data_IF_291236776013
#
_entry.id   IF_291236776013
#
_cell.length_a   1.000
_cell.length_b   1.000
_cell.length_c   1.000
_cell.angle_alpha   90.00
_cell.angle_beta   90.00
_cell.angle_gamma   90.00
#
_symmetry.space_group_name_H-M   'P 1'
#
loop_
_entity.id
_entity.type
_entity.pdbx_description
1 polymer ?
#
# COMPACT_ATOMS: atom_id res chain seq x y z
N UNK A 1 6.96 11.00 2.17
CA UNK A 1 5.74 10.91 3.02
C UNK A 1 5.56 11.30 4.01
N UNK A 2 6.25 12.07 5.24
CA UNK A 2 6.22 13.10 6.38
C UNK A 2 5.74 14.70 5.27
N UNK A 3 6.30 14.84 4.32
CA UNK A 3 6.27 16.42 4.19
C UNK A 3 4.77 16.35 3.29
N UNK A 4 4.33 15.41 2.69
CA UNK A 4 3.22 14.86 1.99
C UNK A 4 1.53 15.23 2.82
N UNK A 5 2.02 14.12 4.04
CA UNK A 5 0.98 14.84 4.96
C UNK A 5 0.79 15.90 5.73
N UNK A 6 2.10 16.56 5.77
CA UNK A 6 2.35 18.73 5.89
C UNK A 6 0.98 19.34 4.75
N UNK A 7 1.57 18.78 3.97
CA UNK A 7 1.00 19.47 2.86
C UNK A 7 -0.51 19.40 2.75
N UNK A 8 -1.03 17.99 3.01
CA UNK A 8 -2.17 17.72 3.18
C UNK A 8 -3.27 17.94 3.57
N UNK A 9 -2.68 18.37 5.36
CA UNK A 9 -3.20 18.66 6.26
C UNK A 9 -3.06 20.26 6.49
N UNK A 10 -2.54 20.91 5.78
CA UNK A 10 -2.27 22.72 5.31
C UNK A 10 -1.28 23.19 6.08
N UNK A 11 -0.49 22.31 6.82
CA UNK A 11 0.58 23.18 7.88
C UNK A 11 1.49 23.79 6.94
N UNK A 12 1.89 24.36 5.18
CA UNK A 12 3.00 24.64 4.75
C UNK A 12 1.60 25.49 3.50
N UNK A 13 2.17 26.30 3.78
CA UNK A 13 1.74 27.75 3.02
C UNK A 13 1.46 27.55 1.61
N UNK A 14 0.39 27.44 0.76
CA UNK A 14 0.29 27.53 -0.23
C UNK A 14 1.51 28.32 -1.35
N UNK A 15 2.05 29.59 -0.64
CA UNK A 15 1.83 30.38 -1.40
C UNK A 15 3.83 30.33 -1.69
N UNK A 16 3.99 29.62 -0.84
CA UNK A 16 5.50 29.04 -1.04
C UNK A 16 6.29 28.25 -2.27
N UNK A 17 6.98 28.15 -2.96
CA UNK A 17 7.43 27.67 -4.46
C UNK A 17 7.57 25.80 -3.91
N UNK A 18 7.34 25.05 -4.08
CA UNK A 18 7.92 23.73 -3.99
C UNK A 18 9.07 23.54 -3.88
N UNK A 19 10.19 24.17 -4.66
CA UNK A 19 11.44 24.01 -4.70
C UNK A 19 11.76 24.94 -2.91
N UNK A 20 10.89 25.88 -2.70
CA UNK A 20 11.54 26.79 -1.53
C UNK A 20 10.94 25.67 -0.37
N UNK A 21 10.60 24.74 -0.32
CA UNK A 21 9.60 23.98 0.22
C UNK A 21 10.81 22.48 0.55
N UNK A 22 11.13 22.41 -0.80
CA UNK A 22 12.68 21.03 -0.45
C UNK A 22 13.60 22.00 0.35
N UNK A 23 14.24 23.25 0.11
CA UNK A 23 15.36 23.70 0.30
C UNK A 23 14.86 23.84 1.67
N UNK A 24 13.71 24.46 2.32
CA UNK A 24 13.54 24.61 3.42
C UNK A 24 13.54 23.09 4.58
N UNK A 25 13.13 22.04 4.08
CA UNK A 25 13.42 20.90 4.75
C UNK A 25 14.65 20.66 4.48
N UNK A 26 15.35 20.33 3.65
CA UNK A 26 17.10 20.42 3.26
C UNK A 26 17.28 20.88 4.25
N UNK A 27 17.41 22.36 4.66
CA UNK A 27 17.94 23.15 5.36
C UNK A 27 17.75 22.01 6.94
N UNK A 28 16.64 21.97 7.30
CA UNK A 28 16.10 21.52 8.84
C UNK A 28 16.43 19.80 8.96
N UNK A 29 17.02 19.60 7.84
CA UNK A 29 17.44 18.17 7.60
C UNK A 29 19.06 18.32 8.59
N UNK A 30 19.56 19.08 7.76
CA UNK A 30 21.22 19.58 7.47
C UNK A 30 21.26 20.27 9.30
N UNK A 31 20.49 21.32 9.72
CA UNK A 31 20.54 21.51 10.99
C UNK A 31 20.03 20.53 12.64
N UNK A 32 19.74 19.54 12.01
CA UNK A 32 19.44 18.37 13.34
C UNK A 32 20.28 17.36 13.86
N UNK A 33 21.74 17.42 12.67
CA UNK A 33 22.66 16.76 12.92
C UNK A 33 22.04 14.74 12.09
N UNK A 34 23.09 13.63 12.54
CA UNK A 34 22.81 12.67 11.93
C UNK A 34 22.08 12.08 12.59
N UNK A 35 21.59 12.37 13.94
CA UNK A 35 20.31 11.50 14.69
C UNK A 35 19.00 12.32 14.04
N UNK A 36 18.91 13.30 13.86
CA UNK A 36 17.65 13.98 13.66
C UNK A 36 17.59 14.09 12.21
N UNK A 37 18.48 13.47 10.93
CA UNK A 37 18.41 12.86 9.82
C UNK A 37 17.98 11.63 9.74
N UNK A 38 18.33 10.96 10.56
CA UNK A 38 17.59 9.05 10.72
C UNK A 38 16.06 9.90 11.42
N UNK A 39 15.86 10.32 11.94
CA UNK A 39 14.25 10.50 12.87
C UNK A 39 13.91 11.42 11.55
N UNK A 40 13.98 11.98 10.75
CA UNK A 40 13.37 12.45 9.60
C UNK A 40 13.07 11.34 8.66
N UNK A 41 14.05 11.30 8.40
CA UNK A 41 14.24 9.70 7.46
C UNK A 41 13.42 8.57 7.75
N UNK A 42 13.24 8.15 8.55
CA UNK A 42 12.29 7.35 9.36
C UNK A 42 11.41 7.99 9.44
N UNK A 43 10.44 7.92 8.54
CA UNK A 43 8.58 8.94 8.33
C UNK A 43 8.31 8.31 10.20
N UNK A 44 8.22 9.20 10.71
CA UNK A 44 7.62 9.39 12.00
C UNK A 44 7.90 8.12 13.43
N UNK A 45 9.48 7.89 13.37
CA UNK A 45 10.36 7.77 14.20
C UNK A 45 9.88 6.00 14.63
N UNK A 46 10.81 6.36 15.92
CA UNK A 46 10.30 4.65 16.64
C UNK A 46 9.38 4.02 16.41
N UNK A 47 8.47 5.16 16.47
CA UNK A 47 7.04 4.43 17.26
C UNK A 47 5.92 3.83 15.79
N UNK A 48 6.69 4.57 14.65
CA UNK A 48 6.06 4.38 12.97
C UNK A 48 6.53 2.74 13.09
N UNK A 49 8.00 2.83 13.00
CA UNK A 49 8.74 1.25 12.94
C UNK A 49 7.97 0.11 13.90
N UNK A 50 8.01 0.49 15.32
CA UNK A 50 7.37 -0.71 16.47
C UNK A 50 5.77 -1.01 16.03
N UNK A 51 4.92 -0.17 15.71
CA UNK A 51 3.68 0.05 15.06
C UNK A 51 3.44 -0.86 14.16
N UNK A 52 4.30 -0.55 13.31
CA UNK A 52 4.56 -1.29 12.19
C UNK A 52 4.69 -3.02 12.11
N UNK A 53 5.70 -2.76 12.81
CA UNK A 53 6.52 -4.01 13.29
C UNK A 53 5.34 -5.23 14.33
N UNK A 54 4.61 -4.61 14.78
CA UNK A 54 3.63 -5.19 15.72
C UNK A 54 2.59 -5.33 15.17
N UNK A 55 2.15 -5.00 14.06
CA UNK A 55 1.00 -5.55 12.91
C UNK A 55 1.41 -6.08 12.12
N UNK A 56 2.54 -6.33 11.80
CA UNK A 56 2.99 -7.38 10.81
C UNK A 56 3.22 -8.68 11.48
N UNK A 57 3.76 -8.74 12.30
CA UNK A 57 4.15 -9.89 13.03
C UNK A 57 2.62 -10.58 13.65
N UNK A 58 1.60 -9.55 14.25
CA UNK A 58 0.66 -10.28 14.85
C UNK A 58 -0.50 -10.48 13.52
N UNK A 59 -0.47 -9.74 12.42
CA UNK A 59 -1.27 -10.30 10.89
C UNK A 59 -0.38 -11.59 10.84
N UNK A 60 0.56 -11.80 10.43
CA UNK A 60 1.64 -13.37 9.95
C UNK A 60 0.38 -14.67 11.13
N UNK A 61 1.02 -14.13 12.39
CA UNK A 61 0.69 -14.77 13.22
C UNK A 61 -1.00 -15.18 13.77
N UNK A 62 -1.81 -14.60 13.07
CA UNK A 62 -3.28 -14.24 13.27
C UNK A 62 -3.47 -15.14 12.24
N UNK A 63 -2.67 -14.87 10.74
CA UNK A 63 -3.19 -15.51 9.30
C UNK A 63 -2.73 -17.21 9.16
N UNK A 64 -1.38 -17.46 10.18
CA UNK A 64 -1.78 -18.59 10.27
C UNK A 64 -2.47 -19.78 10.94
N UNK A 65 -2.75 -19.11 12.33
CA UNK A 65 -3.56 -19.74 13.00
C UNK A 65 -5.12 -19.92 12.61
N UNK A 66 -5.40 -18.98 11.64
CA UNK A 66 -6.70 -18.82 10.64
C UNK A 66 -6.75 -19.74 9.82
N UNK A 67 -5.46 -19.93 8.86
CA UNK A 67 -5.29 -21.33 7.89
C UNK A 67 -4.95 -22.59 8.56
N UNK A 68 -5.02 -22.62 10.32
CA UNK A 68 -4.43 -24.26 10.32
C UNK A 68 -6.19 -24.70 11.15
N UNK A 69 -7.35 -23.30 11.25
CA UNK A 69 -8.43 -23.58 12.12
C UNK A 69 -9.46 -23.76 10.59
N UNK A 70 -9.08 -23.04 8.90
CA UNK A 70 -9.51 -23.45 8.47
C UNK A 70 -9.63 -24.96 7.84
N UNK A 71 -8.64 -25.52 7.97
CA UNK A 71 -8.12 -26.74 7.67
C UNK A 71 -8.83 -27.75 8.02
N UNK A 72 -9.03 -27.45 9.37
CA UNK A 72 -9.63 -28.39 10.59
C UNK A 72 -11.08 -28.31 10.01
N UNK A 73 -11.74 -27.11 9.97
CA UNK A 73 -13.00 -27.22 9.31
C UNK A 73 -13.17 -27.87 7.93
N UNK A 74 -12.14 -28.18 7.13
CA UNK A 74 -12.30 -28.32 5.77
C UNK A 74 -12.33 -29.97 5.79
N UNK A 75 -11.41 -30.18 7.04
CA UNK A 75 -11.51 -31.97 7.15
C UNK A 75 -12.56 -32.34 8.36
N UNK A 76 -13.54 -31.72 9.29
CA UNK A 76 -14.80 -32.33 9.33
C UNK A 76 -15.78 -32.67 8.99
N UNK A 77 -16.46 -34.23 9.56
CA UNK A 77 -17.12 -34.71 8.44
C UNK A 77 -18.82 -33.96 8.62
N UNK A 78 -18.81 -32.88 8.76
CA UNK A 78 -19.89 -32.22 8.60
C UNK A 78 -20.55 -31.97 7.03
N UNK A 79 -21.91 -31.23 6.94
CA UNK A 79 -22.81 -30.91 5.92
C UNK A 79 -21.99 -29.67 5.46
N UNK A 80 -22.04 -29.85 4.36
CA UNK A 80 -21.35 -28.64 3.26
C UNK A 80 -21.75 -27.18 3.91
N UNK A 81 -23.41 -26.61 4.64
CA UNK A 81 -23.66 -25.49 4.67
C UNK A 81 -23.12 -25.71 6.01
N UNK A 82 -22.46 -26.17 6.87
CA UNK A 82 -21.96 -26.21 8.30
C UNK A 82 -21.08 -26.08 8.45
N UNK A 83 -19.77 -26.86 6.66
CA UNK A 83 -18.56 -25.91 7.08
C UNK A 83 -18.66 -24.67 6.63
N UNK A 84 -19.57 -24.60 5.57
CA UNK A 84 -19.61 -22.84 4.86
C UNK A 84 -19.67 -21.74 5.91
N UNK A 85 -20.68 -22.21 6.61
CA UNK A 85 -20.94 -21.00 8.17
C UNK A 85 -19.60 -21.02 8.90
N UNK A 86 -19.27 -22.13 9.37
CA UNK A 86 -17.92 -22.42 9.89
C UNK A 86 -16.46 -21.42 9.30
N UNK A 87 -16.04 -21.58 8.52
CA UNK A 87 -15.47 -20.95 7.53
C UNK A 87 -16.01 -19.39 8.30
N UNK A 88 -16.74 -19.10 7.72
CA UNK A 88 -17.29 -17.81 7.86
C UNK A 88 -17.17 -16.95 8.81
N UNK A 89 -17.61 -17.92 9.90
CA UNK A 89 -17.00 -17.15 11.47
C UNK A 89 -15.63 -17.15 11.96
N UNK A 90 -14.85 -17.75 11.47
CA UNK A 90 -13.36 -18.14 11.58
C UNK A 90 -12.80 -16.74 10.75
N UNK A 91 -13.69 -16.12 9.33
CA UNK A 91 -13.04 -15.21 8.92
C UNK A 91 -13.29 -13.82 9.26
N UNK A 92 -14.94 -14.08 9.95
CA UNK A 92 -15.50 -12.98 10.58
C UNK A 92 -13.97 -12.75 12.05
N UNK A 93 -14.12 -13.76 13.22
CA UNK A 93 -12.96 -14.04 13.71
C UNK A 93 -11.64 -13.38 13.73
N UNK A 94 -11.19 -13.85 12.43
CA UNK A 94 -10.34 -13.12 11.93
C UNK A 94 -10.17 -11.75 11.78
N UNK A 95 -10.96 -10.89 10.89
CA UNK A 95 -11.33 -10.04 10.74
C UNK A 95 -11.34 -9.03 12.50
N UNK A 96 -12.28 -9.62 12.76
CA UNK A 96 -12.76 -8.95 14.46
C UNK A 96 -11.62 -8.46 15.28
N UNK A 97 -9.98 -9.88 15.55
CA UNK A 97 -8.96 -9.70 15.83
C UNK A 97 -8.61 -9.31 15.33
N UNK A 98 -7.85 -8.65 13.93
CA UNK A 98 -7.25 -7.87 13.62
C UNK A 98 -7.42 -6.39 13.57
N UNK A 99 -8.89 -5.90 13.13
CA UNK A 99 -9.04 -4.66 13.71
C UNK A 99 -8.80 -4.58 14.92
N UNK A 100 -9.00 -5.39 16.12
CA UNK A 100 -8.48 -4.86 17.02
C UNK A 100 -6.91 -4.82 17.93
N UNK A 101 -5.89 -5.65 17.20
CA UNK A 101 -4.64 -5.50 17.04
C UNK A 101 -4.31 -4.17 16.01
N UNK A 102 -5.16 -3.75 15.34
CA UNK A 102 -4.83 -2.04 14.97
C UNK A 102 -5.03 -1.39 16.16
N UNK A 103 -6.52 -1.41 16.46
CA UNK A 103 -6.62 -0.42 17.71
C UNK A 103 -6.19 -0.26 18.97
N UNK A 104 -5.49 -1.71 19.02
CA UNK A 104 -4.08 -1.43 20.03
C UNK A 104 -3.42 -0.67 20.16
N UNK A 105 -2.82 -0.77 18.59
CA UNK A 105 -1.11 -0.23 17.76
C UNK A 105 -1.62 1.14 17.56
N UNK A 106 -3.09 1.68 17.17
CA UNK A 106 -3.00 3.20 17.20
C UNK A 106 -2.59 3.87 18.32
N UNK A 107 -2.39 3.87 19.20
CA UNK A 107 -2.12 5.20 19.85
C UNK A 107 -0.55 5.30 19.81
N UNK A 108 0.30 4.27 19.60
CA UNK A 108 1.60 5.11 18.54
C UNK A 108 1.65 5.44 17.39
N UNK A 109 0.64 4.86 16.57
CA UNK A 109 0.58 4.89 15.10
C UNK A 109 0.28 6.45 15.13
N UNK A 110 -1.03 7.08 15.99
CA UNK A 110 -1.41 8.38 16.29
C UNK A 110 0.09 9.61 16.66
N UNK A 111 0.81 8.83 17.42
CA UNK A 111 1.65 9.72 18.08
C UNK A 111 2.69 10.20 16.74
N UNK A 112 3.37 8.94 16.34
CA UNK A 112 3.95 8.86 15.07
C UNK A 112 2.91 9.89 14.00
N UNK A 113 2.01 9.69 13.63
CA UNK A 113 1.36 10.68 12.60
C UNK A 113 1.59 12.64 13.01
N UNK A 114 1.23 12.59 14.59
CA UNK A 114 1.99 13.85 15.03
C UNK A 114 3.10 14.23 14.92
N UNK A 115 4.04 13.44 15.25
CA UNK A 115 5.86 14.34 14.78
C UNK A 115 5.61 13.63 13.00
N UNK A 116 5.33 13.32 12.49
CA UNK A 116 5.39 13.44 10.64
C UNK A 116 4.50 14.74 10.49
N UNK A 117 3.14 15.35 10.92
CA UNK A 117 3.12 16.51 10.82
C UNK A 117 3.55 17.89 11.60
N UNK A 118 4.57 17.29 12.47
CA UNK A 118 5.61 18.58 13.08
C UNK A 118 4.71 19.27 13.82
N UNK A 119 4.06 18.36 14.83
CA UNK A 119 2.98 18.90 15.78
C UNK A 119 3.47 18.79 17.42
N UNK A 120 4.39 17.51 17.12
CA UNK A 120 5.58 16.58 18.21
C UNK A 120 6.64 16.89 17.79
N UNK A 121 7.98 16.95 18.64
CA UNK A 121 8.87 17.24 18.35
C UNK A 121 9.18 15.41 18.61
N UNK A 122 10.19 15.64 17.17
CA UNK A 122 10.85 14.44 16.61
C UNK A 122 11.89 14.16 18.28
N UNK A 123 12.49 14.38 18.80
CA UNK A 123 13.20 14.21 19.85
C UNK A 123 12.65 12.94 20.66
N UNK A 124 11.27 12.99 21.14
CA UNK A 124 10.51 11.77 21.50
C UNK A 124 10.58 11.04 20.94
N UNK A 125 10.93 9.20 21.72
CA UNK A 125 11.23 7.94 20.66
C UNK A 125 9.96 7.46 20.83
N UNK A 126 9.06 7.46 22.22
CA UNK A 126 7.39 6.84 22.51
C UNK A 126 6.78 7.72 23.08
N UNK A 127 5.40 7.39 23.14
CA UNK A 127 4.29 8.31 23.41
C UNK A 127 4.14 8.21 25.29
N UNK A 128 4.07 9.38 25.81
CA UNK A 128 4.16 9.48 27.44
C UNK A 128 3.16 8.19 28.03
N UNK A 129 3.10 7.39 29.22
CA UNK A 129 2.60 5.86 29.33
C UNK A 129 1.05 6.24 29.76
N UNK A 130 0.73 7.46 29.70
CA UNK A 130 -0.86 8.17 29.99
C UNK A 130 -1.42 7.88 28.34
N UNK A 131 -0.78 7.99 27.52
CA UNK A 131 -1.64 7.94 25.86
C UNK A 131 -1.58 6.44 25.68
N UNK A 132 -1.17 5.39 26.02
CA UNK A 132 -1.30 4.60 25.97
C UNK A 132 -2.21 3.54 26.91
N UNK A 133 -2.79 4.34 27.56
CA UNK A 133 -4.16 3.87 28.17
C UNK A 133 -5.50 4.36 27.64
N UNK A 134 -6.09 3.51 26.98
CA UNK A 134 -7.20 4.33 26.54
C UNK A 134 -8.60 4.97 27.22
N UNK A 135 -8.26 4.87 28.53
CA UNK A 135 -9.43 5.30 29.46
C UNK A 135 -8.49 7.06 29.71
N UNK A 136 -7.60 7.20 29.97
CA UNK A 136 -6.67 8.10 29.65
C UNK A 136 -7.56 9.99 28.89
N UNK A 137 -7.79 10.51 30.07
CA UNK A 137 -8.21 11.91 29.36
C UNK A 137 -6.82 12.15 28.14
N UNK A 138 -5.45 11.73 28.47
CA UNK A 138 -4.64 12.45 27.48
C UNK A 138 -4.28 11.42 26.28
N UNK A 139 -5.37 10.39 26.28
CA UNK A 139 -5.16 9.05 25.01
C UNK A 139 -5.73 9.37 23.82
N UNK A 140 -5.69 9.42 22.38
CA UNK A 140 -5.79 9.32 21.52
C UNK A 140 -6.93 8.53 21.33
N UNK A 141 -6.92 7.30 21.47
CA UNK A 141 -8.36 6.65 21.52
C UNK A 141 -9.44 6.98 21.97
N UNK A 142 -9.68 7.70 23.52
CA UNK A 142 -10.59 8.15 24.06
C UNK A 142 -11.15 9.30 23.20
N UNK A 143 -10.09 10.59 22.80
CA UNK A 143 -10.59 11.42 21.72
C UNK A 143 -11.37 10.58 20.60
N UNK A 144 -11.32 9.59 20.34
CA UNK A 144 -11.92 8.81 18.94
C UNK A 144 -13.53 7.76 19.28
N UNK A 145 -13.38 7.89 20.37
CA UNK A 145 -14.37 7.02 21.09
C UNK A 145 -15.29 7.36 22.10
N UNK A 146 -15.14 8.58 22.91
CA UNK A 146 -15.79 9.16 23.84
C UNK A 146 -15.81 10.94 23.91
N UNK A 147 -15.56 11.23 23.07
CA UNK A 147 -15.50 12.70 22.94
C UNK A 147 -16.43 13.09 22.01
N UNK A 148 -17.70 12.19 21.05
CA UNK A 148 -18.55 12.83 20.39
C UNK A 148 -19.61 13.67 20.91
N UNK A 149 -19.43 15.14 19.91
CA UNK A 149 -20.04 16.40 20.54
C UNK A 149 -21.38 15.84 20.95
N UNK A 150 -21.80 16.75 22.27
CA UNK A 150 -23.01 15.81 22.47
C UNK A 150 -23.99 17.22 21.72
N UNK A 151 -23.64 17.98 21.10
CA UNK A 151 -24.60 18.50 20.19
C UNK A 151 -25.25 18.17 19.26
N UNK A 152 -26.50 17.27 19.61
CA UNK A 152 -27.67 16.46 18.68
C UNK A 152 -26.86 15.56 17.57
N UNK A 153 -26.27 15.69 16.94
CA UNK A 153 -26.06 14.62 16.00
C UNK A 153 -25.93 13.64 16.38
N UNK A 154 -26.55 12.37 15.08
CA UNK A 154 -26.79 11.03 15.54
C UNK A 154 -24.63 10.63 15.78
N UNK A 155 -24.81 10.33 17.80
CA UNK A 155 -23.55 9.94 18.46
C UNK A 155 -22.75 8.53 16.94
N UNK A 156 -23.59 8.07 15.96
CA UNK A 156 -23.07 7.13 15.09
C UNK A 156 -22.18 7.81 14.35
N UNK A 157 -22.47 8.55 13.62
CA UNK A 157 -22.13 9.14 12.83
C UNK A 157 -20.34 10.18 13.06
N UNK A 158 -20.49 10.59 14.39
CA UNK A 158 -19.34 10.66 15.32
C UNK A 158 -18.10 10.05 15.26
N UNK A 159 -18.93 8.81 15.52
CA UNK A 159 -18.26 7.69 15.89
C UNK A 159 -17.61 7.54 14.25
N UNK A 160 -17.77 6.86 13.31
CA UNK A 160 -17.73 6.77 12.42
C UNK A 160 -16.76 7.89 11.32
N UNK A 161 -16.65 9.33 11.98
CA UNK A 161 -15.82 10.40 11.24
C UNK A 161 -14.56 10.28 12.46
N UNK A 162 -14.63 9.56 13.67
CA UNK A 162 -13.95 9.33 14.42
C UNK A 162 -12.19 9.06 13.81
N UNK A 163 -11.40 10.10 14.74
CA UNK A 163 -9.77 9.38 13.50
C UNK A 163 -9.37 8.31 14.03
N UNK A 164 -9.84 7.36 14.82
CA UNK A 164 -9.63 6.23 15.04
C UNK A 164 -10.59 4.90 13.88
N UNK A 165 -11.41 5.54 13.65
CA UNK A 165 -12.54 4.55 12.90
C UNK A 165 -11.85 5.27 11.22
N UNK A 166 -11.40 6.37 10.94
CA UNK A 166 -10.76 6.52 9.80
C UNK A 166 -9.77 5.84 9.72
N UNK A 167 -8.66 5.94 10.83
CA UNK A 167 -7.35 5.12 10.53
C UNK A 167 -8.26 3.81 10.72
N UNK A 168 -9.06 3.12 11.35
CA UNK A 168 -9.00 1.18 11.18
C UNK A 168 -9.87 1.24 9.69
N UNK A 169 -10.57 2.00 9.16
CA UNK A 169 -11.53 1.69 7.69
C UNK A 169 -10.38 1.63 6.91
N UNK A 170 -8.97 2.80 6.86
CA UNK A 170 -7.67 2.47 6.09
C UNK A 170 -6.80 1.55 6.70
N UNK A 171 -7.00 1.40 7.21
CA UNK A 171 -6.04 -0.01 8.03
C UNK A 171 -7.06 -1.36 7.22
N UNK A 172 -8.22 -1.37 7.36
CA UNK A 172 -9.04 -2.43 7.07
C UNK A 172 -9.07 -2.74 5.30
N UNK A 173 -9.57 -1.30 4.73
CA UNK A 173 -8.77 -1.34 3.39
C UNK A 173 -8.00 -1.55 2.75
N UNK A 174 -6.81 -1.11 3.32
CA UNK A 174 -5.58 -1.78 2.75
C UNK A 174 -5.09 -2.68 3.15
N UNK A 175 -5.47 -3.67 3.93
CA UNK A 175 -5.11 -4.78 4.34
C UNK A 175 -6.05 -5.90 3.16
N UNK A 176 -7.41 -5.32 2.89
CA UNK A 176 -7.77 -6.16 2.29
C UNK A 176 -7.47 -5.99 0.63
N UNK A 177 -7.00 -4.90 0.56
CA UNK A 177 -6.33 -4.66 -1.04
C UNK A 177 -5.20 -4.92 -1.21
N UNK A 178 -4.17 -5.18 -0.06
CA UNK A 178 -3.03 -6.37 0.36
C UNK A 178 -3.32 -7.72 0.06
N UNK A 179 -4.36 -8.07 0.55
CA UNK A 179 -5.02 -9.26 0.40
C UNK A 179 -5.33 -9.57 -1.39
N UNK A 180 -6.22 -8.58 -1.61
CA UNK A 180 -5.99 -8.87 -3.28
C UNK A 180 -4.93 -9.05 -3.73
N UNK A 181 -4.07 -8.05 -3.53
CA UNK A 181 -2.39 -8.43 -4.40
C UNK A 181 -2.05 -8.94 -3.75
N UNK A 182 -2.22 -9.64 -2.82
CA UNK A 182 -0.83 -10.37 -2.24
C UNK A 182 -1.22 -12.00 -2.18
N UNK A 183 -2.06 -12.20 -3.08
CA UNK A 183 -2.22 -13.47 -3.88
C UNK A 183 -2.21 -12.96 -5.47
N UNK A 184 -1.17 -12.10 -5.58
CA UNK A 184 0.27 -12.35 -6.58
C UNK A 184 1.14 -12.70 -6.23
N UNK A 185 1.34 -14.19 -6.16
CA UNK A 185 2.47 -15.04 -5.93
C UNK A 185 3.70 -14.81 -6.84
N UNK A 186 4.70 -13.66 -6.63
CA UNK A 186 5.71 -13.59 -7.11
C UNK A 186 6.38 -14.04 -7.19
N UNK A 187 5.90 -15.72 -7.62
CA UNK A 187 6.83 -16.87 -7.70
C UNK A 187 6.23 -17.92 -8.43
N UNK A 188 4.82 -17.82 -9.05
CA UNK A 188 4.15 -19.18 -10.00
C UNK A 188 3.19 -18.05 -11.48
N UNK A 189 3.59 -17.02 -12.04
CA UNK A 189 3.31 -16.65 -13.28
C UNK A 189 4.78 -16.88 -14.08
N UNK A 190 5.16 -17.82 -14.48
CA UNK A 190 6.32 -18.51 -15.26
C UNK A 190 5.32 -18.55 -16.43
N UNK A 191 5.20 -17.20 -17.20
CA UNK A 191 4.75 -17.27 -18.65
C UNK A 191 6.10 -17.55 -19.45
N UNK A 192 6.01 -18.32 -20.02
CA UNK A 192 6.72 -18.87 -20.95
C UNK A 192 6.16 -18.02 -21.88
N UNK A 193 7.07 -16.94 -22.63
CA UNK A 193 6.30 -16.62 -24.43
C UNK A 193 6.88 -17.05 -24.95
N UNK A 194 6.23 -17.55 -26.32
CA UNK A 194 6.47 -18.57 -27.55
C UNK A 194 5.99 -17.19 -28.50
N UNK A 195 6.85 -17.57 -29.54
CA UNK A 195 6.31 -16.33 -30.77
C UNK A 195 4.82 -16.11 -31.32
N UNK A 196 5.08 -14.64 -31.69
CA UNK A 196 3.63 -13.96 -32.34
C UNK A 196 2.54 -14.73 -33.24
N UNK A 197 1.25 -14.89 -33.04
CA UNK A 197 0.56 -14.09 -34.22
C UNK A 197 -0.83 -13.42 -33.54
N UNK A 198 -0.87 -12.55 -33.86
CA UNK A 198 -2.34 -11.58 -33.89
C UNK A 198 -3.67 -12.61 -34.25
N UNK A 199 -4.22 -13.05 -33.58
CA UNK A 199 -6.03 -12.95 -34.02
C UNK A 199 -6.42 -12.72 -32.60
N UNK A 200 -7.32 -11.54 -32.96
CA UNK A 200 -8.31 -11.13 -31.92
C UNK A 200 -9.46 -12.10 -30.95
N UNK A 201 -10.08 -13.12 -30.53
CA UNK A 201 -11.02 -12.83 -29.89
C UNK A 201 -11.51 -13.59 -28.13
N UNK A 202 -12.36 -13.47 -28.03
CA UNK A 202 -12.77 -13.04 -27.07
C UNK A 202 -12.12 -13.25 -25.27
N UNK A 203 -12.41 -12.15 -24.37
CA UNK A 203 -12.14 -12.16 -23.14
C UNK A 203 -13.09 -13.50 -22.57
N UNK A 204 -12.36 -14.17 -21.73
CA UNK A 204 -13.24 -15.43 -20.95
C UNK A 204 -13.32 -14.62 -19.82
N UNK A 205 -15.28 -14.93 -19.60
CA UNK A 205 -15.92 -14.00 -18.14
C UNK A 205 -15.84 -14.94 -17.47
N UNK A 206 -14.85 -14.92 -16.21
CA UNK A 206 -15.30 -15.99 -15.56
C UNK A 206 -14.28 -15.30 -14.17
N UNK A 207 -15.30 -15.02 -13.12
CA UNK A 207 -14.78 -14.45 -11.74
C UNK A 207 -15.09 -13.04 -11.82
N UNK A 208 -16.36 -12.42 -11.72
CA UNK A 208 -17.58 -11.81 -11.52
C UNK A 208 -16.70 -11.10 -10.56
N UNK A 209 -16.93 -11.86 -9.00
CA UNK A 209 -16.34 -11.29 -7.91
C UNK A 209 -15.67 -10.84 -7.41
N UNK A 210 -14.29 -10.48 -8.46
CA UNK A 210 -13.13 -9.80 -7.85
C UNK A 210 -12.97 -8.71 -8.84
N UNK A 211 -13.78 -8.04 -9.20
CA UNK A 211 -14.05 -6.87 -9.77
C UNK A 211 -14.21 -5.72 -8.97
N UNK A 212 -14.98 -5.78 -7.69
CA UNK A 212 -15.31 -5.11 -6.95
C UNK A 212 -13.51 -4.65 -6.06
N UNK A 213 -13.20 -5.97 -5.93
CA UNK A 213 -11.84 -5.36 -5.16
C UNK A 213 -10.01 -5.33 -6.06
N UNK A 214 -10.76 -5.52 -7.20
CA UNK A 214 -9.27 -4.49 -8.34
C UNK A 214 -9.83 -3.48 -9.36
N UNK A 215 -10.58 -2.66 -9.37
CA UNK A 215 -11.59 -1.58 -10.07
C UNK A 215 -10.45 -0.96 -10.68
N UNK A 216 -9.20 -0.96 -10.45
CA UNK A 216 -8.25 -0.84 -11.32
C UNK A 216 -7.47 -1.19 -12.23
N UNK A 217 -7.44 -2.90 -12.09
CA UNK A 217 -6.50 -3.75 -12.71
C UNK A 217 -6.49 -3.49 -14.10
N UNK A 218 -7.60 -3.26 -14.72
CA UNK A 218 -8.14 -2.60 -16.51
C UNK A 218 -7.49 -1.56 -16.49
N UNK A 219 -7.12 -0.43 -15.79
CA UNK A 219 -6.22 0.65 -15.96
C UNK A 219 -5.09 0.12 -15.76
N UNK A 220 -4.54 -0.55 -14.71
CA UNK A 220 -3.14 -0.68 -14.70
C UNK A 220 -2.50 -1.33 -15.82
N UNK A 221 -3.59 -2.55 -16.50
CA UNK A 221 -2.83 -3.47 -17.33
C UNK A 221 -2.90 -2.51 -19.00
N UNK A 222 -3.61 -1.67 -19.13
CA UNK A 222 -3.84 -0.72 -19.99
C UNK A 222 -2.74 0.66 -20.24
N UNK A 223 -2.18 1.21 -18.78
CA UNK A 223 -0.79 1.35 -18.35
C UNK A 223 0.52 1.07 -19.13
N UNK A 224 0.46 -0.58 -18.56
CA UNK A 224 1.61 -1.38 -19.07
C UNK A 224 1.92 -1.66 -20.33
N UNK A 225 0.10 -2.21 -20.74
CA UNK A 225 0.42 -2.22 -22.37
C UNK A 225 0.10 -1.20 -23.07
N UNK A 226 0.47 0.15 -23.14
CA UNK A 226 1.01 1.24 -23.48
C UNK A 226 2.61 1.56 -23.50
N UNK A 227 2.71 1.24 -22.24
CA UNK A 227 4.23 1.27 -22.12
C UNK A 227 5.41 0.00 -22.93
N UNK A 228 4.32 -0.97 -22.97
CA UNK A 228 4.77 -2.08 -23.72
C UNK A 228 5.50 -3.40 -22.92
N UNK A 229 5.10 -3.19 -21.07
CA UNK A 229 5.62 -3.94 -20.34
C UNK A 229 4.26 -5.21 -19.88
N UNK A 230 3.56 -4.99 -20.62
CA UNK A 230 2.59 -5.81 -20.49
C UNK A 230 2.27 -7.53 -20.81
N UNK A 231 2.20 -8.48 -20.00
CA UNK A 231 2.51 -9.76 -20.19
C UNK A 231 1.57 -9.77 -21.82
N UNK A 232 2.17 -10.14 -22.81
CA UNK A 232 1.70 -10.78 -24.51
C UNK A 232 0.74 -11.86 -23.41
N UNK A 233 -0.40 -11.74 -24.13
CA UNK A 233 -1.65 -12.55 -23.86
C UNK A 233 -0.89 -14.17 -24.06
N UNK A 234 -0.81 -14.94 -23.10
CA UNK A 234 -0.33 -16.36 -23.62
C UNK A 234 -0.90 -16.60 -24.39
N UNK A 235 -0.93 -17.63 -25.73
CA UNK A 235 -1.68 -18.68 -26.85
C UNK A 235 -1.74 -19.78 -26.08
N UNK A 236 -2.87 -19.59 -26.12
CA UNK A 236 -3.65 -20.97 -24.90
C UNK A 236 -3.31 -22.18 -25.97
N UNK A 237 -2.92 -23.02 -25.67
CA UNK A 237 -2.48 -24.12 -26.58
C UNK A 237 -3.58 -25.04 -27.51
N UNK A 238 -4.62 -24.57 -27.39
CA UNK A 238 -5.89 -25.23 -27.77
C UNK A 238 -5.77 -25.58 -29.13
N UNK A 239 -4.80 -24.52 -29.81
CA UNK A 239 -4.86 -25.09 -31.59
C UNK A 239 -3.69 -26.04 -31.52
N UNK A 240 -2.91 -26.78 -30.70
CA UNK A 240 -2.00 -27.70 -31.05
C UNK A 240 -2.81 -28.50 -30.75
N UNK A 241 -3.82 -29.02 -30.16
CA UNK A 241 -4.95 -30.43 -30.05
C UNK A 241 -5.64 -30.56 -31.29
N UNK A 242 -6.32 -29.58 -31.78
CA UNK A 242 -7.01 -29.82 -33.31
C UNK A 242 -6.22 -29.97 -34.29
N UNK A 243 -4.75 -29.80 -34.37
CA UNK A 243 -4.15 -30.10 -35.45
C UNK A 243 -3.72 -31.60 -35.83
N UNK A 244 -4.04 -32.12 -34.78
CA UNK A 244 -3.32 -34.08 -34.24
C UNK A 244 -4.65 -34.72 -34.45
N UNK A 245 -5.85 -34.23 -35.23
CA UNK A 245 -6.82 -34.77 -35.58
C UNK A 245 -7.14 -34.92 -36.83
N UNK A 246 -6.57 -34.13 -37.88
CA UNK A 246 -6.43 -34.30 -39.00
C UNK A 246 -5.71 -34.70 -39.83
N UNK A 247 -5.48 -35.72 -40.66
CA UNK A 247 -4.68 -36.14 -41.68
C UNK A 247 -3.14 -36.11 -41.72
N UNK A 248 -2.93 -37.75 -41.71
CA UNK A 248 -1.69 -38.21 -42.62
C UNK A 248 -1.06 -37.52 -43.94
N UNK A 249 -0.75 -35.80 -44.53
CA UNK A 249 -0.26 -35.68 -45.43
C UNK A 249 0.41 -34.19 -45.17
N UNK A 250 1.66 -34.60 -45.09
CA UNK A 250 2.21 -33.42 -44.72
C UNK A 250 3.78 -33.73 -44.26
N UNK A 251 4.31 -34.48 -44.66
CA UNK A 251 5.57 -34.62 -43.72
C UNK A 251 6.80 -34.48 -44.31
N UNK A 252 7.25 -33.05 -45.14
CA UNK A 252 8.06 -32.80 -46.27
C UNK A 252 8.43 -31.35 -46.03
N UNK A 253 7.62 -30.21 -45.80
CA UNK A 253 7.66 -28.80 -45.25
C UNK A 253 8.07 -28.11 -44.00
N UNK A 254 8.28 -29.24 -42.42
CA UNK A 254 8.09 -28.40 -41.54
C UNK A 254 9.94 -28.48 -41.09
N UNK A 255 11.26 -29.10 -42.21
CA UNK A 255 12.10 -29.02 -41.59
C UNK A 255 12.98 -28.09 -41.89
N UNK A 256 13.03 -26.87 -42.50
CA UNK A 256 13.43 -25.55 -43.04
C UNK A 256 12.92 -24.70 -42.02
N UNK A 257 11.79 -24.36 -41.63
CA UNK A 257 11.96 -23.30 -40.45
C UNK A 257 12.04 -23.66 -38.80
N UNK A 258 12.85 -24.57 -38.96
CA UNK A 258 13.52 -24.80 -36.93
C UNK A 258 14.88 -24.47 -36.95
N UNK A 259 15.43 -23.31 -37.71
CA UNK A 259 16.92 -22.90 -37.76
C UNK A 259 16.38 -21.66 -37.60
N UNK A 260 17.05 -21.34 -35.94
CA UNK A 260 17.07 -19.62 -35.44
C UNK A 260 15.87 -18.75 -34.58
N UNK A 261 14.95 -19.69 -34.46
CA UNK A 261 14.27 -18.68 -33.10
C UNK A 261 15.00 -18.85 -31.91
N UNK A 262 15.82 -18.19 -31.61
CA UNK A 262 16.62 -18.42 -30.36
C UNK A 262 15.63 -18.19 -28.93
N UNK A 263 15.16 -19.32 -28.42
CA UNK A 263 14.56 -19.68 -27.80
C UNK A 263 15.39 -18.38 -26.16
N UNK A 264 14.87 -17.52 -26.16
CA UNK A 264 15.18 -16.70 -24.84
C UNK A 264 14.14 -17.14 -23.83
N UNK A 265 15.48 -18.02 -23.00
CA UNK A 265 14.35 -18.51 -21.53
C UNK A 265 13.88 -17.19 -20.74
N UNK A 266 12.59 -17.25 -20.75
CA UNK A 266 12.28 -15.54 -19.66
C UNK A 266 12.67 -16.40 -18.51
N UNK A 267 13.58 -15.82 -17.84
CA UNK A 267 13.46 -16.11 -16.54
C UNK A 267 12.73 -15.40 -15.78
N UNK A 268 12.09 -15.97 -14.30
CA UNK A 268 11.78 -14.60 -13.76
C UNK A 268 12.19 -13.46 -12.79
N UNK A 269 13.81 -13.43 -13.29
CA UNK A 269 14.30 -12.77 -13.37
C UNK A 269 14.07 -11.53 -14.08
N UNK A 270 13.90 -11.91 -15.28
CA UNK A 270 13.11 -10.57 -16.44
C UNK A 270 11.68 -10.32 -16.77
N UNK A 271 10.85 -11.04 -16.03
CA UNK A 271 10.19 -10.27 -15.27
C UNK A 271 8.92 -9.75 -14.09
N UNK A 272 10.89 -9.32 -13.15
CA UNK A 272 10.74 -8.64 -12.16
C UNK A 272 10.11 -7.50 -12.47
N UNK A 273 10.85 -6.86 -13.01
CA UNK A 273 10.95 -5.41 -13.46
C UNK A 273 9.53 -4.72 -13.75
N UNK A 274 8.84 -5.37 -14.69
CA UNK A 274 7.48 -5.37 -14.49
C UNK A 274 6.41 -5.69 -13.78
N UNK A 275 6.67 -6.98 -12.81
CA UNK A 275 6.23 -6.92 -11.99
C UNK A 275 6.28 -5.47 -10.87
N UNK A 276 7.12 -5.06 -10.21
CA UNK A 276 7.61 -4.10 -9.55
C UNK A 276 6.72 -2.65 -10.08
N UNK A 277 6.97 -2.52 -11.47
CA UNK A 277 6.34 -1.49 -11.93
C UNK A 277 4.81 -1.32 -11.88
N UNK A 278 4.52 -2.69 -11.79
CA UNK A 278 2.84 -2.64 -12.02
C UNK A 278 2.49 -3.19 -10.64
N UNK A 279 3.34 -3.35 -9.36
CA UNK A 279 2.92 -2.86 -8.09
C UNK A 279 3.45 -1.61 -7.64
N UNK A 280 4.07 -0.77 -8.19
CA UNK A 280 4.32 0.69 -7.54
C UNK A 280 2.98 1.39 -8.38
N UNK A 281 2.32 0.98 -9.39
CA UNK A 281 1.40 1.26 -10.34
C UNK A 281 0.47 1.15 -9.31
N UNK A 282 -0.13 0.18 -8.35
CA UNK A 282 -0.88 -0.30 -8.06
C UNK A 282 -0.69 0.67 -6.54
N UNK A 283 0.32 0.84 -6.00
CA UNK A 283 0.71 1.63 -4.82
C UNK A 283 0.31 3.22 -4.67
N UNK A 284 0.29 3.54 -6.13
CA UNK A 284 0.22 5.03 -6.48
C UNK A 284 -1.63 5.11 -6.96
N UNK A 285 -2.25 4.60 -7.73
CA UNK A 285 -3.82 4.54 -7.44
C UNK A 285 -4.24 4.07 -6.15
N UNK A 286 -3.91 3.32 -5.51
CA UNK A 286 -4.34 3.01 -3.95
C UNK A 286 -4.33 4.60 -3.07
N UNK A 287 -2.92 5.10 -2.97
CA UNK A 287 -2.58 6.27 -2.22
C UNK A 287 -3.52 7.36 -3.00
N UNK A 288 -3.53 7.27 -3.88
CA UNK A 288 -4.88 8.45 -4.49
C UNK A 288 -6.30 8.75 -4.07
N UNK A 289 -6.46 6.53 -4.13
CA UNK A 289 -7.95 6.94 -3.78
C UNK A 289 -8.18 6.79 -2.49
N UNK A 290 -7.15 6.54 -1.46
CA UNK A 290 -7.24 7.03 -0.21
C UNK A 290 -7.03 8.08 0.20
N UNK A 291 -6.24 9.08 -0.77
CA UNK A 291 -5.94 10.51 -0.52
C UNK A 291 -6.94 11.12 0.18
N UNK A 292 -8.51 10.96 0.21
CA UNK A 292 -9.63 11.81 1.29
C UNK A 292 -9.78 11.16 2.62
N UNK A 293 -9.47 10.35 2.79
CA UNK A 293 -9.77 9.47 3.97
C UNK A 293 -8.56 9.82 4.48
N UNK A 294 -7.29 9.74 4.37
CA UNK A 294 -6.33 9.75 4.70
C UNK A 294 -6.14 11.82 5.57
N UNK A 295 -6.53 12.16 4.69
CA UNK A 295 -6.31 13.79 4.63
C UNK A 295 -7.52 14.12 5.76
N UNK A 296 -9.04 13.11 5.79
CA UNK A 296 -9.70 13.48 6.80
C UNK A 296 -9.55 12.95 8.07
N UNK A 297 -8.77 12.05 8.04
CA UNK A 297 -8.05 11.10 9.50
C UNK A 297 -6.96 11.96 10.17
N UNK A 298 -6.09 12.10 9.25
CA UNK A 298 -4.98 13.25 9.50
C UNK A 298 -5.34 15.08 10.19
N UNK A 299 -6.87 15.52 9.64
CA UNK A 299 -6.99 16.63 9.98
C UNK A 299 -7.80 16.14 11.44
N UNK A 300 -8.59 15.42 11.51
CA UNK A 300 -9.73 15.55 12.58
C UNK A 300 -8.28 14.87 13.99
N UNK A 301 -7.43 14.00 13.48
CA UNK A 301 -6.37 13.52 14.51
C UNK A 301 -5.75 15.21 14.90
N UNK A 302 -5.08 15.79 13.92
CA UNK A 302 -4.38 17.00 14.29
C UNK A 302 -5.69 18.34 15.02
N UNK A 303 -6.79 18.65 14.73
CA UNK A 303 -7.78 19.54 15.32
C UNK A 303 -8.13 18.71 16.69
N UNK A 304 -8.35 17.47 16.71
CA UNK A 304 -8.28 16.78 18.24
C UNK A 304 -6.97 17.27 19.30
N UNK A 305 -5.81 16.95 19.00
CA UNK A 305 -4.82 17.46 19.72
C UNK A 305 -4.71 18.58 19.90
N UNK A 306 -4.86 19.75 18.55
CA UNK A 306 -4.31 21.49 19.43
C UNK A 306 -5.78 21.40 20.00
N UNK A 307 -7.28 20.90 19.94
CA UNK A 307 -7.92 21.52 20.81
C UNK A 307 -8.04 21.10 22.41
N UNK A 308 -6.72 19.78 22.60
CA UNK A 308 -7.32 19.11 24.27
C UNK A 308 -6.02 19.38 24.65
N UNK A 309 -5.99 20.26 25.97
CA UNK A 309 -4.78 20.63 26.62
C UNK A 309 -4.28 19.43 27.17
N UNK A 310 -4.72 18.41 27.45
CA UNK A 310 -4.52 17.32 28.81
C UNK A 310 -3.63 16.50 27.65
N UNK A 311 -3.92 16.57 26.10
CA UNK A 311 -2.78 15.59 25.11
C UNK A 311 -1.56 15.85 25.23
N UNK A 312 -1.19 17.32 25.56
CA UNK A 312 -0.43 18.29 25.47
C UNK A 312 0.79 18.00 26.46
N UNK A 313 0.15 17.31 28.02
CA UNK A 313 1.19 17.12 28.84
C UNK A 313 1.78 16.23 29.41
N UNK A 314 3.04 16.58 29.32
CA UNK A 314 4.53 16.00 29.04
C UNK A 314 4.95 15.65 27.57
N UNK A 315 4.57 16.48 26.59
CA UNK A 315 4.69 16.44 25.08
C UNK A 315 5.35 17.57 24.61
N UNK A 316 6.78 17.53 23.85
CA UNK A 316 7.70 18.90 23.59
C UNK A 316 6.77 19.36 22.44
N UNK A 317 6.48 20.26 21.70
CA UNK A 317 5.62 20.85 20.64
C UNK A 317 6.67 20.95 19.92
N UNK A 318 6.31 20.86 18.59
CA UNK A 318 7.27 20.52 17.39
C UNK A 318 7.30 22.13 16.09
N UNK A 319 7.92 22.20 15.84
CA UNK A 319 8.20 23.33 14.72
C UNK A 319 7.24 23.76 14.03
N UNK A 320 5.99 22.92 13.85
CA UNK A 320 5.07 23.70 12.50
C UNK A 320 4.06 25.09 12.74
N UNK A 321 4.14 25.54 12.43
CA UNK A 321 3.53 26.85 12.22
C UNK A 321 2.28 26.36 11.70
N UNK A 322 1.39 26.96 12.66
CA UNK A 322 -0.11 26.78 12.79
C UNK A 322 -1.25 26.27 11.40
N UNK A 323 -2.49 25.99 11.86
CA UNK A 323 -3.09 25.76 10.82
C UNK A 323 -3.51 26.58 9.54
N UNK A 324 -2.99 26.54 8.12
CA UNK A 324 -3.35 27.61 7.57
C UNK A 324 -4.85 27.99 6.69
N UNK A 325 -5.54 29.03 6.67
CA UNK A 325 -6.50 29.49 6.74
C UNK A 325 -6.81 29.25 4.88
N UNK A 326 -8.02 28.39 4.65
CA UNK A 326 -8.10 28.11 2.96
C UNK A 326 -9.33 28.87 2.29
N UNK A 327 -8.03 29.51 1.71
CA UNK A 327 -9.02 30.10 0.43
C UNK A 327 -9.36 28.93 -0.98
N UNK A 328 -10.18 29.85 -1.78
CA UNK A 328 -10.12 28.71 -3.02
C UNK A 328 -9.03 28.52 -4.27
N UNK A 329 -8.36 29.34 -3.99
CA UNK A 329 -7.07 29.95 -4.86
C UNK A 329 -5.84 28.63 -4.12
N UNK A 330 -6.00 28.86 -2.42
CA UNK A 330 -5.10 27.85 -1.71
C UNK A 330 -5.33 26.61 -2.29
N UNK A 331 -6.38 26.28 -2.58
CA UNK A 331 -6.98 24.61 -2.81
C UNK A 331 -6.34 23.97 -4.30
N UNK A 332 -6.41 24.73 -4.68
CA UNK A 332 -5.89 24.51 -6.39
C UNK A 332 -4.07 24.41 -6.20
N UNK A 333 -3.75 25.23 -5.58
CA UNK A 333 -2.29 25.07 -5.32
C UNK A 333 -1.43 23.89 -4.67
N UNK A 334 -2.49 23.89 -3.34
CA UNK A 334 -2.31 22.47 -2.43
C UNK A 334 -2.56 21.06 -3.17
N UNK A 335 -3.41 20.93 -4.42
CA UNK A 335 -3.56 19.62 -5.01
C UNK A 335 -2.47 19.55 -5.74
N UNK A 336 -2.45 20.38 -6.62
CA UNK A 336 -0.74 20.51 -7.60
C UNK A 336 0.36 19.98 -6.96
N UNK A 337 0.34 20.17 -5.30
CA UNK A 337 1.74 19.92 -4.23
C UNK A 337 1.74 18.45 -4.10
N UNK A 338 0.31 18.32 -3.82
CA UNK A 338 0.10 17.22 -2.98
C UNK A 338 0.45 15.91 -4.66
N UNK A 339 0.01 16.64 -5.77
CA UNK A 339 0.33 15.33 -7.07
C UNK A 339 1.65 15.35 -7.37
N UNK A 340 2.56 16.56 -7.13
CA UNK A 340 3.71 16.48 -7.61
C UNK A 340 4.57 15.73 -6.22
N UNK A 341 4.32 15.68 -5.20
CA UNK A 341 4.85 14.78 -3.51
C UNK A 341 4.44 13.60 -4.31
N UNK A 342 3.57 13.25 -4.97
CA UNK A 342 3.18 11.66 -4.98
C UNK A 342 3.71 11.31 -5.98
N UNK A 343 3.93 11.60 -7.53
CA UNK A 343 4.62 12.30 -8.49
C UNK A 343 6.43 11.50 -8.26
N UNK A 344 6.69 12.05 -7.08
CA UNK A 344 7.87 12.35 -6.57
C UNK A 344 8.32 11.06 -6.10
N UNK A 345 7.48 10.75 -5.19
CA UNK A 345 7.43 9.54 -4.60
C UNK A 345 7.59 8.27 -5.13
N UNK A 346 6.59 8.39 -6.20
CA UNK A 346 6.07 7.25 -7.19
C UNK A 346 7.66 6.82 -8.20
N UNK A 347 8.05 8.43 -8.87
CA UNK A 347 9.43 8.21 -9.51
C UNK A 347 10.99 7.92 -8.42
N UNK A 348 11.06 8.37 -7.27
CA UNK A 348 11.71 7.81 -6.33
C UNK A 348 11.89 5.86 -6.11
N UNK A 349 10.46 5.32 -5.75
CA UNK A 349 10.61 4.35 -5.98
C UNK A 349 10.70 3.51 -6.77
N UNK A 350 10.39 3.62 -8.06
CA UNK A 350 10.85 3.51 -9.64
C UNK A 350 12.11 3.50 -10.10
N UNK A 351 12.81 4.79 -9.30
CA UNK A 351 14.01 4.83 -9.93
C UNK A 351 15.43 3.82 -9.11
N UNK A 352 14.70 3.69 -7.52
CA UNK A 352 15.22 3.11 -6.64
C UNK A 352 15.23 1.08 -6.89
N UNK A 353 14.24 0.89 -7.34
CA UNK A 353 13.90 -0.31 -7.44
C UNK A 353 14.54 -0.82 -9.08
N UNK A 354 14.60 0.23 -10.24
CA UNK A 354 15.25 0.03 -11.32
C UNK A 354 16.85 -0.01 -11.17
N UNK A 355 17.20 0.82 -10.47
CA UNK A 355 18.39 0.64 -10.43
C UNK A 355 19.25 -0.41 -9.64
N UNK A 356 18.18 -1.07 -8.58
CA UNK A 356 18.53 -2.31 -8.00
C UNK A 356 18.51 -3.06 -9.14
N UNK A 357 17.74 -3.38 -9.83
CA UNK A 357 17.46 -4.28 -11.02
C UNK A 357 18.90 -4.24 -12.28
N UNK A 358 19.06 -2.94 -12.40
CA UNK A 358 20.25 -2.96 -13.07
C UNK A 358 20.78 -3.21 -12.75
N UNK A 359 21.49 -2.92 -11.39
CA UNK A 359 22.89 -3.86 -10.89
C UNK A 359 22.98 -5.25 -10.82
N UNK A 360 21.46 -5.98 -9.96
CA UNK A 360 21.48 -7.23 -10.38
C UNK A 360 21.70 -7.86 -11.42
N UNK A 361 21.25 -7.45 -12.51
CA UNK A 361 21.68 -7.78 -14.16
C UNK A 361 23.05 -7.78 -14.49
N UNK A 362 23.42 -6.67 -14.05
CA UNK A 362 25.06 -6.59 -13.96
C UNK A 362 25.98 -7.52 -13.24
N UNK A 363 25.21 -7.67 -12.19
CA UNK A 363 26.02 -8.26 -11.44
C UNK A 363 26.16 -10.08 -11.94
N UNK A 364 24.50 -10.23 -12.78
CA UNK A 364 24.23 -11.20 -13.22
C UNK A 364 24.81 -12.01 -14.62
N UNK A 365 25.22 -10.95 -15.17
CA UNK A 365 25.80 -11.26 -16.79
C UNK A 365 27.52 -10.95 -16.23
N UNK A 366 27.70 -10.05 -15.56
CA UNK A 366 29.58 -10.04 -15.20
C UNK A 366 29.96 -11.25 -14.33
N UNK A 367 29.16 -12.05 -13.69
CA UNK A 367 30.14 -12.60 -12.78
C UNK A 367 29.15 -14.11 -12.73
N UNK A 368 27.88 -13.96 -13.12
CA UNK A 368 27.54 -15.37 -13.19
C UNK A 368 26.79 -15.83 -14.82
N UNK A 369 27.64 -14.92 -15.79
CA UNK A 369 27.40 -15.37 -17.27
C UNK A 369 25.91 -15.51 -17.54
N UNK A 370 24.89 -14.68 -16.90
CA UNK A 370 23.39 -14.51 -17.32
C UNK A 370 23.54 -14.24 -18.61
N UNK A 371 22.59 -15.23 -19.61
CA UNK A 371 22.23 -14.93 -21.06
C UNK A 371 23.26 -15.45 -22.07
N UNK A 372 24.57 -16.20 -21.76
CA UNK A 372 25.15 -16.86 -22.76
C UNK A 372 24.53 -18.39 -22.57
N UNK A 373 24.01 -18.81 -23.37
CA UNK A 373 24.07 -20.32 -24.06
C UNK A 373 24.55 -20.33 -25.43
#
# INVERSE_FOLDING_TARGET
MSLRKRVQVGFISSDLSFVEILIRERANLASNGILGAIRYITVGGFSEVVSQLMLTFADWYLGEYVLELSKKVIRLKASTRKRFMLLRCVNYGYKTLNALVHLSVYSLSSFSCLQQLGLISSTSFLPPKSWLLPWSPSSPLRWALLNADPSGGSRMKGLLLSPAALWLTMSLLQHSAASAYGHVPLFEYSCILGPHNAVSLPQASDADDTNLLTPFSRFRNWILQSLGWAPVPAIQEKGVQDLMSDGEYGRERETRQRQTATRYRVTELSTLPSNLLALNLDYLIWAILMLPIDTAHLRSLASLFLSSPTARIGIQDGISEGLVTRSAATRTGMVNKIGLCLALEFTLDTAVWGGAFLWARYIGTSRYHWGHT
#
